data_IF_806447036749
#
_entry.id   IF_806447036749
#
_cell.length_a   1.000
_cell.length_b   1.000
_cell.length_c   1.000
_cell.angle_alpha   90.00
_cell.angle_beta   90.00
_cell.angle_gamma   90.00
#
_symmetry.space_group_name_H-M   'P 1'
#
loop_
_entity.id
_entity.type
_entity.pdbx_description
1 polymer ?
#
# COMPACT_ATOMS: atom_id res chain seq x y z
N UNK A 1 24.44 11.52 -21.22
CA UNK A 1 22.80 10.53 -21.66
C UNK A 1 23.24 9.02 -21.10
N UNK A 2 23.94 8.33 -21.52
CA UNK A 2 24.26 6.74 -21.23
C UNK A 2 24.84 6.41 -19.88
N UNK A 3 25.18 7.06 -19.34
CA UNK A 3 25.75 7.02 -17.98
C UNK A 3 24.41 7.42 -17.31
N UNK A 4 23.14 8.09 -16.79
CA UNK A 4 22.30 8.19 -16.44
C UNK A 4 21.22 6.63 -16.55
N UNK A 5 21.49 6.04 -17.41
CA UNK A 5 20.43 4.97 -17.42
C UNK A 5 20.65 3.79 -17.30
N UNK A 6 22.22 3.69 -17.34
CA UNK A 6 22.97 2.39 -16.86
C UNK A 6 22.76 2.73 -15.07
N UNK A 7 22.80 3.84 -14.59
CA UNK A 7 22.69 3.72 -13.17
C UNK A 7 21.05 3.77 -12.77
N UNK A 8 19.90 3.67 -13.40
CA UNK A 8 18.99 3.73 -13.85
C UNK A 8 18.89 2.12 -13.60
N UNK A 9 19.40 1.34 -14.40
CA UNK A 9 19.19 0.31 -14.81
C UNK A 9 19.79 -0.70 -13.54
N UNK A 10 21.16 -0.13 -13.01
CA UNK A 10 21.70 -0.99 -11.91
C UNK A 10 20.63 -0.65 -10.52
N UNK A 11 20.02 0.69 -10.28
CA UNK A 11 18.75 0.81 -9.27
C UNK A 11 17.93 -0.22 -9.22
N UNK A 12 17.20 -0.11 -10.03
CA UNK A 12 16.50 -1.30 -10.38
C UNK A 12 16.42 -2.83 -10.33
N UNK A 13 17.76 -3.17 -10.62
CA UNK A 13 17.84 -4.55 -10.60
C UNK A 13 18.21 -5.10 -9.58
N UNK A 14 19.05 -3.87 -8.55
CA UNK A 14 19.07 -4.10 -6.79
C UNK A 14 17.71 -4.09 -5.85
N UNK A 15 16.92 -3.94 -6.73
CA UNK A 15 15.16 -3.52 -6.26
C UNK A 15 14.51 -4.91 -5.99
N UNK A 16 15.14 -5.23 -6.93
CA UNK A 16 14.00 -6.44 -7.75
C UNK A 16 14.72 -7.97 -7.33
N UNK A 17 14.30 -8.21 -5.51
CA UNK A 17 15.12 -9.10 -5.11
C UNK A 17 14.54 -10.53 -5.61
N UNK A 18 15.70 -10.65 -6.37
CA UNK A 18 15.83 -12.66 -7.18
C UNK A 18 14.51 -13.15 -8.23
N UNK A 19 13.63 -11.97 -8.80
CA UNK A 19 13.17 -12.72 -10.27
C UNK A 19 13.80 -11.90 -11.46
N UNK A 20 13.37 -12.40 -12.63
CA UNK A 20 14.11 -11.56 -13.91
C UNK A 20 13.53 -10.23 -13.75
N UNK A 21 14.29 -9.60 -14.24
CA UNK A 21 14.34 -8.05 -14.12
C UNK A 21 12.89 -7.86 -14.91
N UNK A 22 11.54 -6.95 -15.06
CA UNK A 22 10.81 -6.82 -16.16
C UNK A 22 11.44 -6.07 -17.19
N UNK A 23 12.12 -6.46 -18.05
CA UNK A 23 12.81 -5.70 -19.46
C UNK A 23 12.30 -4.48 -19.82
N UNK A 24 10.53 -4.28 -19.61
CA UNK A 24 9.40 -3.81 -20.05
C UNK A 24 9.99 -2.46 -19.11
N UNK A 25 10.06 -2.77 -17.58
CA UNK A 25 10.00 -1.74 -16.95
C UNK A 25 11.42 -1.04 -16.83
N UNK A 26 12.21 -1.56 -16.61
CA UNK A 26 13.70 -1.13 -17.47
C UNK A 26 13.55 -0.35 -18.84
N UNK A 27 13.15 -0.78 -19.74
CA UNK A 27 13.41 -0.19 -21.07
C UNK A 27 12.51 1.62 -20.51
N UNK A 28 11.23 1.30 -20.55
CA UNK A 28 10.35 2.76 -19.93
C UNK A 28 11.63 3.27 -19.05
N UNK A 29 11.74 3.02 -18.10
CA UNK A 29 12.36 3.91 -16.94
C UNK A 29 13.69 4.34 -17.20
N UNK A 30 14.68 3.45 -18.16
CA UNK A 30 15.60 4.11 -18.79
C UNK A 30 15.30 5.16 -20.41
N UNK A 31 14.37 5.10 -20.57
CA UNK A 31 14.24 5.92 -21.85
C UNK A 31 13.64 7.19 -20.98
N UNK A 32 12.55 7.10 -19.96
CA UNK A 32 12.15 8.49 -19.20
C UNK A 32 13.94 9.28 -18.68
N UNK A 33 14.34 8.68 -18.38
CA UNK A 33 15.71 9.15 -17.48
C UNK A 33 16.37 9.28 -18.90
N UNK A 34 16.45 8.85 -19.48
CA UNK A 34 17.50 9.87 -20.88
C UNK A 34 16.78 10.75 -21.52
N UNK A 35 15.05 11.34 -21.42
CA UNK A 35 14.51 11.88 -21.98
C UNK A 35 14.61 13.53 -20.80
N UNK A 36 15.04 13.12 -19.54
CA UNK A 36 14.83 14.17 -18.78
C UNK A 36 16.09 14.59 -18.96
N UNK A 37 17.74 14.19 -19.02
CA UNK A 37 18.33 14.23 -19.07
C UNK A 37 18.72 15.09 -20.38
N UNK A 38 18.42 14.43 -21.03
CA UNK A 38 18.12 15.35 -22.41
C UNK A 38 17.47 17.01 -22.51
N UNK A 39 16.54 16.96 -21.83
CA UNK A 39 15.95 18.58 -21.73
C UNK A 39 16.56 19.37 -21.04
N UNK A 40 17.14 18.70 -19.86
CA UNK A 40 17.69 19.68 -18.85
C UNK A 40 19.31 19.83 -20.04
N UNK A 41 19.89 19.41 -20.38
CA UNK A 41 21.09 19.37 -21.52
C UNK A 41 20.84 20.23 -22.54
N UNK A 42 19.83 20.16 -22.93
CA UNK A 42 19.50 21.40 -24.20
C UNK A 42 19.23 22.75 -23.06
N UNK A 43 18.36 22.93 -22.48
CA UNK A 43 18.03 24.33 -21.70
C UNK A 43 19.41 24.88 -21.27
N UNK A 44 20.24 24.09 -20.77
CA UNK A 44 21.94 24.32 -19.97
C UNK A 44 22.37 24.58 -21.80
N UNK A 45 22.67 24.04 -22.61
CA UNK A 45 22.99 24.79 -24.31
C UNK A 45 22.82 26.10 -24.35
N UNK A 46 21.41 26.37 -24.45
CA UNK A 46 20.67 27.31 -24.98
C UNK A 46 20.89 28.55 -23.78
N UNK A 47 21.03 28.20 -22.56
CA UNK A 47 21.25 29.51 -21.95
C UNK A 47 23.17 29.70 -21.57
N UNK A 48 24.26 29.09 -22.24
CA UNK A 48 25.18 29.13 -23.00
C UNK A 48 25.06 30.23 -24.11
N UNK A 49 24.17 29.84 -24.57
CA UNK A 49 24.23 30.65 -26.40
C UNK A 49 23.84 31.68 -25.93
N UNK A 50 23.28 32.56 -24.82
CA UNK A 50 22.40 33.86 -24.70
C UNK A 50 20.78 33.75 -24.93
N UNK A 51 20.57 32.26 -25.24
CA UNK A 51 19.05 32.57 -25.57
C UNK A 51 18.17 32.54 -24.06
N UNK A 52 16.99 33.60 -24.22
CA UNK A 52 15.98 33.78 -23.16
C UNK A 52 15.33 32.52 -22.89
N UNK A 53 15.60 31.73 -21.86
CA UNK A 53 14.82 29.95 -21.59
C UNK A 53 13.83 30.59 -20.62
N UNK A 54 13.47 31.48 -20.13
CA UNK A 54 12.26 31.74 -19.07
C UNK A 54 11.27 30.92 -19.39
N UNK A 55 10.61 31.08 -20.83
CA UNK A 55 9.31 30.72 -21.49
C UNK A 55 9.41 29.65 -21.88
N UNK A 56 10.42 28.76 -21.67
CA UNK A 56 10.77 27.30 -21.39
C UNK A 56 10.21 26.20 -20.43
N UNK A 57 11.22 27.56 -19.48
CA UNK A 57 10.65 26.81 -18.06
C UNK A 57 9.40 26.61 -17.73
N UNK A 58 9.06 27.95 -17.80
CA UNK A 58 7.12 27.85 -17.55
C UNK A 58 6.62 26.81 -18.36
N UNK A 59 6.67 26.42 -19.40
CA UNK A 59 6.14 25.68 -20.25
C UNK A 59 6.57 24.34 -19.37
N UNK A 60 7.24 24.15 -19.15
CA UNK A 60 7.76 22.92 -18.40
C UNK A 60 7.09 23.07 -16.43
N UNK A 61 7.49 23.91 -16.13
CA UNK A 61 7.12 24.20 -15.02
C UNK A 61 5.17 23.83 -15.06
N UNK A 62 4.59 24.27 -15.92
CA UNK A 62 3.18 23.57 -15.79
C UNK A 62 2.86 22.62 -16.52
N UNK A 63 3.83 21.78 -17.67
CA UNK A 63 3.70 20.05 -17.82
C UNK A 63 4.08 19.82 -16.53
N UNK A 64 5.02 19.89 -15.81
CA UNK A 64 5.24 19.25 -14.37
C UNK A 64 4.39 19.32 -13.42
N UNK A 65 3.36 19.70 -13.06
CA UNK A 65 2.26 20.60 -12.79
C UNK A 65 1.11 19.42 -12.91
N UNK A 66 0.98 19.64 -14.45
CA UNK A 66 -0.59 18.96 -14.84
C UNK A 66 0.15 17.06 -14.81
N UNK A 67 1.15 16.77 -14.92
CA UNK A 67 1.37 15.35 -14.35
C UNK A 67 1.80 15.47 -12.70
N UNK A 68 2.31 16.13 -12.18
CA UNK A 68 2.19 15.94 -10.67
C UNK A 68 0.62 15.82 -10.20
N UNK A 69 -0.12 16.51 -10.86
CA UNK A 69 -1.76 16.26 -10.71
C UNK A 69 -2.33 14.99 -11.22
N UNK A 70 -2.19 14.35 -12.50
CA UNK A 70 -1.82 13.49 -12.65
C UNK A 70 -1.77 12.04 -12.04
N UNK A 71 -1.00 12.46 -11.31
CA UNK A 71 0.08 11.61 -10.36
C UNK A 71 -0.51 11.44 -8.72
N UNK A 72 -1.20 12.93 -8.54
CA UNK A 72 -1.69 12.83 -7.12
C UNK A 72 -1.94 11.47 -6.66
N UNK A 73 -3.32 10.52 -6.73
CA UNK A 73 -3.80 9.30 -6.56
C UNK A 73 -2.79 8.59 -6.22
N UNK A 74 -1.91 7.90 -7.39
CA UNK A 74 -0.54 7.44 -7.04
C UNK A 74 0.26 7.64 -5.62
N UNK A 75 0.76 8.86 -6.04
CA UNK A 75 1.34 9.19 -4.29
C UNK A 75 0.59 9.67 -3.20
N UNK A 76 -0.34 9.56 -3.42
CA UNK A 76 -1.01 9.58 -1.89
C UNK A 76 -1.12 7.77 -1.69
N UNK A 77 -1.33 7.07 -2.18
CA UNK A 77 -0.99 5.85 -1.88
C UNK A 77 0.25 5.12 -1.46
N UNK A 78 1.48 5.68 -2.15
CA UNK A 78 2.60 5.59 -1.31
C UNK A 78 3.22 6.44 -0.08
N UNK A 79 1.97 7.89 0.43
CA UNK A 79 2.06 8.59 1.45
C UNK A 79 1.45 7.21 2.62
N UNK A 80 0.03 7.35 2.42
CA UNK A 80 -0.40 6.27 3.17
C UNK A 80 0.39 4.99 3.69
N UNK A 81 1.04 4.67 2.42
CA UNK A 81 1.81 3.35 2.60
C UNK A 81 2.75 3.83 3.44
N UNK A 82 3.78 4.72 3.44
CA UNK A 82 4.95 4.86 4.42
C UNK A 82 4.44 5.39 5.97
N UNK A 83 3.00 5.90 5.62
CA UNK A 83 2.36 6.53 7.20
C UNK A 83 2.10 4.96 7.97
N UNK A 84 1.27 4.17 7.21
CA UNK A 84 1.03 2.69 7.48
C UNK A 84 2.24 1.93 7.99
N UNK A 85 3.28 1.92 7.40
CA UNK A 85 3.98 1.33 7.98
C UNK A 85 5.61 2.10 9.23
N UNK A 86 5.17 3.02 9.43
CA UNK A 86 5.83 3.82 10.58
C UNK A 86 4.59 3.72 11.66
N UNK A 87 3.46 3.97 11.65
CA UNK A 87 2.60 4.11 12.96
C UNK A 87 1.60 2.89 13.12
N UNK A 88 2.05 1.64 12.38
CA UNK A 88 1.57 0.30 12.26
C UNK A 88 0.49 0.19 12.79
N UNK A 89 -0.93 0.62 12.40
CA UNK A 89 -2.24 -0.03 13.42
C UNK A 89 -2.52 -1.71 12.99
N UNK A 90 -1.72 -2.14 12.35
CA UNK A 90 -1.37 -3.71 12.00
C UNK A 90 -0.32 -4.11 11.56
N UNK A 91 0.14 -5.23 11.92
CA UNK A 91 0.93 -6.37 11.19
C UNK A 91 0.62 -6.98 10.03
N UNK A 92 1.17 -7.58 9.11
CA UNK A 92 1.37 -9.05 8.52
C UNK A 92 0.69 -9.86 9.46
N UNK A 93 -0.16 -10.77 9.06
CA UNK A 93 -0.81 -11.94 9.73
C UNK A 93 -1.68 -11.29 11.12
N UNK A 94 -1.98 -10.57 11.09
CA UNK A 94 -3.24 -9.99 11.88
C UNK A 94 -4.55 -10.27 10.80
N UNK A 95 -5.59 -10.34 11.28
CA UNK A 95 -6.99 -9.80 10.78
C UNK A 95 -7.60 -8.58 10.99
N UNK A 96 -7.77 -8.21 10.33
CA UNK A 96 -8.25 -6.58 9.95
C UNK A 96 -9.47 -7.15 9.39
N UNK A 97 -10.56 -5.63 9.74
CA UNK A 97 -11.58 -5.22 8.94
C UNK A 97 -11.41 -4.05 8.08
N UNK A 98 -11.41 -3.47 7.35
CA UNK A 98 -11.07 -2.26 6.32
C UNK A 98 -11.92 -2.49 5.12
N UNK A 99 -12.44 -1.09 4.83
CA UNK A 99 -13.25 -1.10 3.57
C UNK A 99 -13.97 -1.99 3.14
N UNK A 100 -15.03 -2.14 4.19
CA UNK A 100 -15.99 -3.27 4.29
C UNK A 100 -15.86 -4.53 3.35
N UNK A 101 -14.30 -4.88 4.24
CA UNK A 101 -13.44 -6.04 4.11
C UNK A 101 -12.84 -6.73 4.84
N UNK A 102 -12.92 -7.85 5.43
CA UNK A 102 -12.18 -8.44 6.32
C UNK A 102 -11.14 -9.48 5.92
N UNK A 103 -10.05 -10.15 6.48
CA UNK A 103 -9.44 -10.62 6.30
C UNK A 103 -7.69 -10.61 7.00
N UNK A 104 -7.07 -11.35 6.82
CA UNK A 104 -5.42 -11.86 7.55
C UNK A 104 -4.49 -10.85 6.42
N UNK A 105 -3.91 -9.80 7.06
CA UNK A 105 -3.07 -9.19 6.34
C UNK A 105 -1.87 -10.17 5.91
N UNK A 106 -1.92 -10.09 4.24
CA UNK A 106 -0.59 -11.01 4.05
C UNK A 106 0.56 -10.38 3.47
N UNK A 107 0.68 -8.51 3.15
CA UNK A 107 1.80 -7.72 2.60
C UNK A 107 1.16 -6.59 2.84
N UNK A 108 2.10 -6.07 3.26
CA UNK A 108 1.60 -4.09 3.32
C UNK A 108 3.00 -3.92 2.47
N UNK A 109 2.60 -3.06 0.96
CA UNK A 109 3.75 -2.64 0.31
C UNK A 109 3.26 -1.55 0.03
N UNK A 110 4.18 -0.52 -0.82
CA UNK A 110 4.74 0.74 -1.13
C UNK A 110 2.80 1.32 -1.18
N UNK A 111 2.42 0.89 -1.86
CA UNK A 111 1.34 1.16 -2.81
C UNK A 111 -0.39 0.34 -2.32
N UNK A 112 -0.02 -0.95 -1.66
CA UNK A 112 -1.09 -1.52 -1.37
C UNK A 112 -1.37 -2.50 -0.76
N UNK A 113 -2.11 -2.99 0.44
CA UNK A 113 -2.17 -3.68 1.29
C UNK A 113 -2.93 -5.07 0.49
N UNK A 114 -2.07 -6.34 1.04
CA UNK A 114 -3.18 -7.21 0.30
C UNK A 114 -3.57 -8.35 1.25
N UNK A 115 -4.63 -8.51 1.72
CA UNK A 115 -5.36 -9.05 2.42
C UNK A 115 -5.66 -10.84 1.95
N UNK A 116 -5.72 -11.92 2.52
CA UNK A 116 -6.43 -13.00 2.43
C UNK A 116 -8.11 -13.10 2.90
N UNK A 117 -9.01 -13.19 2.71
CA UNK A 117 -10.20 -13.51 2.84
C UNK A 117 -10.22 -14.68 3.73
N UNK A 118 -11.27 -15.35 5.01
CA UNK A 118 -11.09 -16.54 4.96
C UNK A 118 -11.78 -17.72 4.15
N UNK A 119 -12.60 -16.91 3.04
CA UNK A 119 -12.77 -17.77 1.47
C UNK A 119 -11.59 -18.10 0.81
N UNK A 120 -10.36 -17.47 1.58
CA UNK A 120 -9.08 -17.80 1.00
C UNK A 120 -8.79 -16.84 -0.79
N UNK A 121 -9.90 -16.19 -1.06
CA UNK A 121 -9.62 -14.73 -1.96
C UNK A 121 -8.32 -13.96 -1.52
N UNK A 122 -7.88 -13.52 -2.69
CA UNK A 122 -6.68 -12.54 -2.44
C UNK A 122 -7.80 -10.86 -2.72
N UNK A 123 -7.35 -10.37 -1.71
CA UNK A 123 -8.11 -8.87 -1.58
C UNK A 123 -6.78 -7.99 -1.97
N UNK A 124 -6.59 -6.79 -2.96
CA UNK A 124 -5.79 -5.92 -3.06
C UNK A 124 -6.48 -4.67 -2.96
N UNK A 125 -5.87 -3.82 -1.41
CA UNK A 125 -6.66 -2.89 -1.37
C UNK A 125 -5.24 -1.38 -1.58
N UNK A 126 -5.68 -0.47 -1.88
CA UNK A 126 -4.85 1.22 -2.47
C UNK A 126 -4.56 1.33 -1.12
N UNK A 127 -3.08 1.40 -0.41
CA UNK A 127 -3.44 2.03 0.75
C UNK A 127 -3.78 3.32 1.07
N UNK A 128 -3.97 4.11 0.04
CA UNK A 128 -5.09 5.31 0.47
C UNK A 128 -6.10 5.01 0.84
N UNK A 129 -6.96 4.25 0.64
CA UNK A 129 -8.00 3.68 0.78
C UNK A 129 -7.90 3.01 2.24
N UNK A 130 -7.03 2.55 2.48
CA UNK A 130 -7.15 1.56 3.86
C UNK A 130 -6.68 2.52 5.27
N UNK A 131 -5.36 3.76 4.88
CA UNK A 131 -5.40 4.66 5.82
C UNK A 131 -6.49 5.75 5.73
N UNK A 132 -7.14 6.36 5.10
CA UNK A 132 -8.31 6.85 5.12
C UNK A 132 -9.58 6.54 5.69
N UNK A 133 -9.54 4.80 5.92
CA UNK A 133 -10.80 4.35 6.68
C UNK A 133 -10.62 3.45 7.79
N UNK A 134 -11.70 3.78 8.45
CA UNK A 134 -11.45 2.77 9.94
C UNK A 134 -11.05 1.68 9.69
N UNK A 135 -9.99 1.54 10.73
CA UNK A 135 -9.09 -0.48 10.82
C UNK A 135 -9.67 -0.45 12.12
N UNK A 136 -10.54 -1.74 11.92
CA UNK A 136 -10.87 -2.57 12.97
C UNK A 136 -9.49 -3.89 13.26
N UNK A 137 -8.54 -3.77 13.85
CA UNK A 137 -7.57 -4.97 13.87
C UNK A 137 -8.60 -5.97 15.27
N UNK A 138 -9.05 -7.24 14.60
CA UNK A 138 -9.49 -8.04 15.75
C UNK A 138 -8.42 -8.88 16.12
N UNK A 139 -6.91 -8.60 16.30
CA UNK A 139 -5.86 -9.64 16.18
C UNK A 139 -5.06 -8.48 17.53
N UNK A 140 -5.40 -7.58 17.31
CA UNK A 140 -4.87 -6.34 18.25
C UNK A 140 -4.68 -7.09 19.88
N UNK A 141 -5.65 -7.39 20.59
CA UNK A 141 -5.75 -7.75 21.47
C UNK A 141 -5.77 -9.09 22.02
N UNK A 142 -5.61 -9.87 23.28
CA UNK A 142 -5.52 -11.44 23.38
C UNK A 142 -6.56 -11.97 23.85
N UNK A 143 -7.49 -10.69 24.26
CA UNK A 143 -8.94 -11.58 24.49
C UNK A 143 -9.81 -10.76 23.98
N UNK A 144 -11.15 -11.69 23.24
CA UNK A 144 -12.35 -10.42 22.93
C UNK A 144 -13.50 -11.45 23.31
N UNK A 145 -14.52 -10.16 23.19
CA UNK A 145 -15.99 -10.37 24.06
C UNK A 145 -16.37 -11.32 22.76
N UNK A 146 -17.30 -12.81 23.10
CA UNK A 146 -18.04 -13.76 21.90
C UNK A 146 -19.08 -14.23 22.90
N UNK A 147 -20.12 -13.61 22.10
CA UNK A 147 -21.49 -13.29 22.77
C UNK A 147 -22.51 -14.40 21.73
N UNK A 148 -22.84 -15.58 22.07
CA UNK A 148 -23.45 -17.16 22.10
C UNK A 148 -24.86 -16.62 22.93
N UNK A 149 -26.19 -16.92 21.59
CA UNK A 149 -27.12 -17.32 21.68
C UNK A 149 -28.09 -18.58 21.96
N UNK A 150 -27.74 -19.14 23.47
CA UNK A 150 -28.35 -20.40 23.37
C UNK A 150 -29.77 -20.27 23.53
N UNK A 151 -30.77 -21.20 22.62
CA UNK A 151 -32.08 -21.26 22.64
C UNK A 151 -32.20 -22.76 23.53
N UNK A 152 -33.21 -22.82 24.71
CA UNK A 152 -33.50 -23.39 25.73
C UNK A 152 -35.13 -23.86 25.85
N UNK A 153 -35.52 -24.82 26.34
CA UNK A 153 -36.29 -25.34 26.59
C UNK A 153 -36.92 -24.46 28.05
N UNK A 154 -38.15 -23.85 28.05
CA UNK A 154 -38.58 -23.16 29.16
C UNK A 154 -38.24 -23.91 30.17
N UNK A 155 -38.83 -25.78 30.09
CA UNK A 155 -38.48 -26.20 31.46
C UNK A 155 -37.09 -26.78 31.62
N UNK A 156 -36.15 -26.38 31.23
CA UNK A 156 -34.90 -26.61 32.12
C UNK A 156 -34.45 -25.50 33.09
N UNK A 157 -33.99 -25.73 34.17
CA UNK A 157 -33.19 -25.08 34.86
C UNK A 157 -32.31 -24.05 34.57
N UNK A 158 -32.15 -22.95 33.87
CA UNK A 158 -31.15 -22.26 33.54
C UNK A 158 -30.05 -21.71 34.08
N UNK A 159 -30.03 -22.05 35.39
CA UNK A 159 -28.87 -21.91 36.28
C UNK A 159 -27.98 -23.21 36.43
N UNK A 160 -28.65 -24.16 36.23
CA UNK A 160 -27.46 -25.50 35.83
C UNK A 160 -27.18 -25.43 34.73
N UNK A 161 -27.76 -24.64 33.26
CA UNK A 161 -27.29 -24.60 32.04
C UNK A 161 -26.00 -23.61 32.09
N UNK A 162 -26.54 -22.77 32.51
CA UNK A 162 -25.66 -21.59 32.88
C UNK A 162 -24.03 -21.85 33.52
N UNK A 163 -24.37 -23.03 34.39
CA UNK A 163 -22.90 -23.21 35.48
C UNK A 163 -22.14 -23.96 34.65
N UNK A 164 -22.90 -25.28 33.62
CA UNK A 164 -22.24 -26.10 32.63
C UNK A 164 -21.03 -25.68 31.28
N UNK A 165 -21.57 -24.34 31.08
CA UNK A 165 -21.39 -23.39 29.90
C UNK A 165 -20.32 -23.11 30.44
N UNK A 166 -20.31 -22.29 31.72
CA UNK A 166 -19.09 -21.75 32.43
C UNK A 166 -17.53 -22.74 32.28
N UNK A 167 -18.04 -23.74 33.17
CA UNK A 167 -17.35 -24.88 33.03
C UNK A 167 -16.48 -24.84 31.60
N UNK A 168 -17.59 -25.40 30.72
CA UNK A 168 -16.91 -25.58 29.52
C UNK A 168 -15.84 -24.30 28.45
N UNK A 169 -16.36 -23.57 28.97
CA UNK A 169 -15.65 -22.18 28.52
C UNK A 169 -14.26 -21.89 28.83
N UNK A 170 -14.24 -22.07 30.47
CA UNK A 170 -12.76 -21.81 30.87
C UNK A 170 -11.86 -23.33 31.03
N UNK A 171 -12.26 -24.53 30.38
CA UNK A 171 -11.55 -25.64 29.93
C UNK A 171 -11.33 -25.50 28.62
N UNK A 172 -11.53 -24.27 27.86
CA UNK A 172 -10.68 -24.16 26.24
C UNK A 172 -10.22 -22.91 26.47
#
# INVERSE_FOLDING_TARGET
AGWASRLVRRLIARVHGGGPPDVTLQGFAGSAARYLVMIVGIIAVLQQLGVQTTSILAVLGAASLAVGLALQGTLSNVAAGVMLLLFRPYRVGDVIEVAGRTGTVKTLDLFVTELTTPDNLKVVLPNGKVFGDVIVNTSYHSRRRVDAVIKTDLKRDVAVLMEGLKARAEAN
#
